data_IF_907056807542
#
_entry.id   IF_907056807542
#
_cell.length_a   1.000
_cell.length_b   1.000
_cell.length_c   1.000
_cell.angle_alpha   90.00
_cell.angle_beta   90.00
_cell.angle_gamma   90.00
#
_symmetry.space_group_name_H-M   'P 1'
#
loop_
_entity.id
_entity.type
_entity.pdbx_description
1 polymer ?
#
# COMPACT_ATOMS: atom_id res chain seq x y z
N UNK A 1 -3.58 0.68 17.43
CA UNK A 1 -4.67 0.04 18.78
C UNK A 1 -5.31 0.95 18.93
N UNK A 2 -6.97 0.39 19.28
CA UNK A 2 -8.22 0.43 19.75
C UNK A 2 -8.04 0.88 20.84
N UNK A 3 -8.74 1.90 21.46
CA UNK A 3 -8.30 2.11 23.26
C UNK A 3 -9.62 1.26 23.56
N UNK A 4 -8.91 0.70 24.70
CA UNK A 4 -10.05 -0.25 25.58
C UNK A 4 -11.32 0.17 26.46
N UNK A 5 -10.63 1.67 26.46
CA UNK A 5 -11.93 2.47 27.28
C UNK A 5 -12.86 2.78 26.28
N UNK A 6 -13.04 2.57 24.94
CA UNK A 6 -13.70 3.10 24.21
C UNK A 6 -14.87 1.38 23.36
N UNK A 7 -13.94 0.32 23.58
CA UNK A 7 -14.47 -0.79 23.77
C UNK A 7 -15.21 -0.98 24.76
N UNK A 8 -15.37 -1.01 25.76
CA UNK A 8 -16.30 -0.98 27.17
C UNK A 8 -17.53 -0.01 26.80
N UNK A 9 -17.75 0.69 26.17
CA UNK A 9 -18.78 1.80 25.56
C UNK A 9 -19.30 1.37 24.46
N UNK A 10 -18.71 0.44 23.72
CA UNK A 10 -19.64 -0.42 22.48
C UNK A 10 -20.58 -1.38 22.84
N UNK A 11 -21.32 -1.40 23.01
CA UNK A 11 -22.70 -2.63 22.99
C UNK A 11 -22.51 -3.67 22.55
N UNK A 12 -21.66 -3.67 20.97
CA UNK A 12 -22.45 -4.61 19.91
C UNK A 12 -20.45 -4.72 19.37
N UNK A 13 -19.56 -4.98 19.79
CA UNK A 13 -17.93 -4.88 19.28
C UNK A 13 -18.01 -5.37 18.05
N UNK A 14 -18.29 -6.96 17.48
CA UNK A 14 -18.58 -6.92 16.48
C UNK A 14 -19.03 -6.64 15.26
N UNK A 15 -20.32 -5.79 15.50
CA UNK A 15 -21.46 -4.93 14.47
C UNK A 15 -20.34 -3.72 14.38
N UNK A 16 -19.76 -3.31 15.32
CA UNK A 16 -18.74 -2.08 15.03
C UNK A 16 -18.17 -2.24 14.49
N UNK A 17 -17.10 -3.18 14.10
CA UNK A 17 -15.52 -3.88 14.00
C UNK A 17 -16.10 -4.04 12.51
N UNK A 18 -17.13 -5.00 12.16
CA UNK A 18 -17.89 -4.89 10.65
C UNK A 18 -17.99 -3.35 9.97
N UNK A 19 -18.79 -2.92 10.81
CA UNK A 19 -19.07 -1.21 9.97
C UNK A 19 -18.14 -0.79 9.52
N UNK A 20 -16.98 -0.58 10.65
CA UNK A 20 -15.54 0.08 10.18
C UNK A 20 -14.79 -0.44 8.95
N UNK A 21 -15.11 -1.81 9.33
CA UNK A 21 -14.30 -2.66 7.60
C UNK A 21 -14.85 -2.15 6.58
N UNK A 22 -16.42 -2.06 6.55
CA UNK A 22 -17.09 -2.11 5.78
C UNK A 22 -17.17 -0.52 5.12
N UNK A 23 -16.96 0.75 5.95
CA UNK A 23 -16.54 1.88 5.43
C UNK A 23 -14.72 1.93 5.24
N UNK A 24 -14.50 1.82 5.85
CA UNK A 24 -13.05 1.67 5.06
C UNK A 24 -12.69 1.46 4.13
N UNK A 25 -12.97 -0.18 3.27
CA UNK A 25 -13.47 -0.65 2.37
C UNK A 25 -13.82 0.24 1.17
N UNK A 26 -15.52 0.73 1.71
CA UNK A 26 -15.76 2.01 0.46
C UNK A 26 -14.81 3.06 0.23
N UNK A 27 -14.39 3.91 1.19
CA UNK A 27 -13.86 4.80 0.94
C UNK A 27 -12.35 4.34 0.57
N UNK A 28 -11.45 3.27 0.27
CA UNK A 28 -10.59 3.15 -0.31
C UNK A 28 -10.60 2.20 -1.84
N UNK A 29 -12.11 2.00 -2.02
CA UNK A 29 -12.81 1.73 -3.63
C UNK A 29 -12.28 2.71 -4.47
N UNK A 30 -11.74 3.97 -4.36
CA UNK A 30 -10.99 4.98 -5.41
C UNK A 30 -9.92 4.85 -5.70
N UNK A 31 -9.35 3.75 -4.84
CA UNK A 31 -7.54 3.80 -4.86
C UNK A 31 -7.40 1.97 -4.92
N UNK A 32 -8.32 1.06 -5.14
CA UNK A 32 -8.39 -0.53 -5.03
C UNK A 32 -9.89 -1.23 -5.58
N UNK A 33 -9.67 -2.11 -6.29
CA UNK A 33 -8.25 -2.78 -6.20
C UNK A 33 -7.44 -2.43 -7.38
N UNK A 34 -6.35 -2.27 -7.51
CA UNK A 34 -5.14 -2.21 -7.87
C UNK A 34 -5.38 -2.86 -9.67
N UNK A 35 -5.04 -1.93 -10.19
CA UNK A 35 -4.31 -2.70 -11.49
C UNK A 35 -3.58 -3.62 -11.66
N UNK A 36 -4.21 -4.63 -12.59
CA UNK A 36 -2.51 -5.70 -12.70
C UNK A 36 -1.08 -5.21 -12.98
N UNK A 37 -0.79 -4.21 -13.72
CA UNK A 37 0.28 -3.21 -14.05
C UNK A 37 0.20 -2.69 -12.63
N UNK A 38 -0.06 -2.14 -11.76
CA UNK A 38 -0.30 -1.42 -10.59
C UNK A 38 0.12 -2.27 -9.49
N UNK A 39 -0.12 -3.30 -9.52
CA UNK A 39 0.10 -4.84 -8.71
C UNK A 39 1.66 -4.86 -8.89
N UNK A 40 2.12 -5.20 -10.40
CA UNK A 40 3.20 -6.06 -10.98
C UNK A 40 4.34 -4.69 -10.21
N UNK A 41 3.75 -3.82 -10.74
CA UNK A 41 5.04 -2.37 -10.01
C UNK A 41 4.88 -2.25 -8.61
N UNK A 42 3.94 -2.70 -7.74
CA UNK A 42 4.34 -3.36 -6.34
C UNK A 42 4.68 -4.64 -6.31
N UNK A 43 5.05 -5.79 -7.00
CA UNK A 43 5.53 -7.00 -6.64
C UNK A 43 7.16 -6.75 -6.58
N UNK A 44 7.50 -6.14 -8.48
CA UNK A 44 8.85 -5.97 -8.32
C UNK A 44 9.58 -4.82 -7.50
N UNK A 45 8.58 -3.98 -6.53
CA UNK A 45 9.45 -3.15 -5.55
C UNK A 45 9.23 -4.04 -4.23
N UNK A 46 8.31 -5.02 -4.13
CA UNK A 46 8.84 -5.63 -2.54
C UNK A 46 9.09 -6.86 -2.36
N UNK A 47 8.96 -7.41 -3.65
CA UNK A 47 9.81 -8.98 -3.65
C UNK A 47 11.25 -8.50 -4.34
N UNK A 48 11.37 -8.30 -5.27
CA UNK A 48 12.68 -7.87 -6.23
C UNK A 48 13.81 -6.70 -5.75
N UNK A 49 13.47 -5.61 -5.13
CA UNK A 49 13.44 -4.31 -4.88
C UNK A 49 14.05 -4.01 -6.18
N UNK A 50 13.13 -3.93 -6.55
CA UNK A 50 13.18 -3.16 -8.34
C UNK A 50 12.12 -1.57 -8.86
N UNK A 51 12.23 -0.52 -9.21
CA UNK A 51 11.55 0.21 -9.55
C UNK A 51 11.11 0.10 -11.08
N UNK A 52 10.02 0.14 -11.09
CA UNK A 52 9.73 0.32 -13.01
C UNK A 52 8.21 1.16 -12.95
N UNK A 53 8.76 2.50 -13.43
CA UNK A 53 7.94 3.55 -13.69
C UNK A 53 7.04 3.03 -14.75
N UNK A 54 7.19 2.35 -15.94
CA UNK A 54 6.67 2.28 -16.56
C UNK A 54 5.53 1.28 -16.20
N UNK A 55 5.34 0.43 -15.32
CA UNK A 55 4.17 -0.23 -15.11
C UNK A 55 3.11 0.28 -14.63
N UNK A 56 3.31 1.72 -14.41
CA UNK A 56 2.05 2.08 -13.78
C UNK A 56 1.80 4.35 -14.30
N UNK A 57 2.78 4.24 -15.57
CA UNK A 57 2.61 5.58 -16.45
C UNK A 57 3.66 5.77 -17.29
N UNK A 58 2.91 6.17 -18.73
CA UNK A 58 3.49 6.59 -19.58
C UNK A 58 4.33 7.90 -19.71
N UNK A 59 3.97 8.91 -19.25
CA UNK A 59 4.25 10.27 -18.44
C UNK A 59 5.76 10.03 -17.87
N UNK A 60 6.36 10.78 -18.99
CA UNK A 60 8.19 10.89 -18.61
C UNK A 60 8.48 11.54 -16.97
N UNK A 61 7.51 13.15 -16.99
CA UNK A 61 8.22 13.30 -15.67
C UNK A 61 7.95 12.47 -14.21
N UNK A 62 6.42 12.29 -14.64
CA UNK A 62 5.75 11.72 -13.72
C UNK A 62 7.03 10.14 -13.02
N UNK A 63 7.44 9.22 -13.93
CA UNK A 63 8.22 8.63 -14.02
C UNK A 63 9.59 8.69 -13.68
N UNK A 64 10.02 9.74 -14.07
CA UNK A 64 11.28 9.97 -13.74
C UNK A 64 11.17 10.22 -12.20
N UNK A 65 10.23 10.98 -11.39
CA UNK A 65 9.75 11.70 -10.11
C UNK A 65 9.74 10.16 -9.40
N UNK A 66 9.01 9.32 -9.88
CA UNK A 66 8.79 7.98 -9.48
C UNK A 66 10.15 7.27 -8.95
N UNK A 67 11.61 7.30 -9.97
CA UNK A 67 12.09 6.58 -9.91
C UNK A 67 13.49 7.16 -9.05
N UNK A 68 13.29 8.76 -8.58
CA UNK A 68 14.34 9.37 -8.01
C UNK A 68 13.48 9.49 -6.40
N UNK A 69 12.47 8.53 -5.88
CA UNK A 69 11.79 8.74 -4.59
C UNK A 69 12.59 8.61 -3.85
N UNK A 70 12.61 9.24 -2.67
CA UNK A 70 13.56 8.65 -1.57
C UNK A 70 13.39 7.73 -1.08
N UNK A 71 11.90 7.69 -0.58
CA UNK A 71 10.96 6.43 0.18
C UNK A 71 11.02 5.10 -0.86
N UNK A 72 10.73 4.96 -1.99
CA UNK A 72 10.87 4.20 -3.24
C UNK A 72 12.28 3.66 -2.94
N UNK A 73 13.40 4.49 -3.15
CA UNK A 73 14.51 4.10 -3.18
C UNK A 73 15.22 3.16 -1.82
N UNK A 74 14.80 3.95 -0.78
CA UNK A 74 14.87 3.13 0.58
C UNK A 74 14.51 1.77 0.45
N UNK A 75 13.15 1.78 0.42
CA UNK A 75 12.30 0.40 0.12
C UNK A 75 13.03 -0.92 -0.59
N UNK A 76 13.30 -0.30 -1.99
CA UNK A 76 13.79 -1.12 -2.91
C UNK A 76 15.55 -2.07 -2.42
N UNK A 77 16.02 -0.70 -1.41
CA UNK A 77 17.30 -1.08 -1.10
C UNK A 77 17.59 -2.00 0.42
N UNK A 78 15.80 -1.43 1.21
CA UNK A 78 16.30 -3.05 2.21
C UNK A 78 15.15 -4.42 1.67
N UNK A 79 14.91 -3.85 0.81
CA UNK A 79 14.37 -5.70 -0.14
C UNK A 79 15.59 -6.48 -0.68
N UNK A 80 16.50 -5.30 -1.12
CA UNK A 80 17.88 -6.05 -1.53
C UNK A 80 18.84 -6.47 -0.53
N UNK A 81 18.76 -5.81 1.01
CA UNK A 81 19.86 -6.22 2.02
C UNK A 81 19.00 -6.89 2.73
N UNK A 82 17.89 -7.10 2.77
CA UNK A 82 17.51 -8.18 3.92
C UNK A 82 16.49 -8.90 3.38
N UNK A 83 15.58 -8.78 2.45
CA UNK A 83 14.69 -10.03 2.00
C UNK A 83 15.51 -11.36 1.03
N UNK A 84 16.38 -11.26 0.77
CA UNK A 84 17.20 -12.37 -0.04
C UNK A 84 18.23 -12.96 0.67
N UNK A 85 18.21 -12.79 2.31
CA UNK A 85 18.64 -13.68 2.91
C UNK A 85 17.68 -14.67 3.79
#
# INVERSE_FOLDING_TARGET
MLRKDFLEKISKPARWGKRLIEECQEALAIVLPFEKAELEFLNMLIDYGEIRPSLITDDRELAQSIRHHPMLNWKALNVQKYKGK
#
